data_IF_127205260809
#
_entry.id   IF_127205260809
#
_cell.length_a   1.000
_cell.length_b   1.000
_cell.length_c   1.000
_cell.angle_alpha   90.00
_cell.angle_beta   90.00
_cell.angle_gamma   90.00
#
_symmetry.space_group_name_H-M   'P 1'
#
loop_
_entity.id
_entity.type
_entity.pdbx_description
1 polymer ?
#
# COMPACT_ATOMS: atom_id res chain seq x y z
N UNK A 1 -8.71 11.00 -9.80
CA UNK A 1 -9.24 10.52 -8.43
C UNK A 1 -10.04 9.38 -8.01
N UNK A 2 -11.09 9.05 -8.34
CA UNK A 2 -11.90 8.03 -8.55
C UNK A 2 -11.64 6.83 -8.80
N UNK A 3 -10.64 6.93 -9.87
CA UNK A 3 -10.31 5.12 -10.19
C UNK A 3 -8.90 4.34 -9.07
N UNK A 4 -8.08 5.44 -8.77
CA UNK A 4 -7.76 4.63 -7.72
C UNK A 4 -7.60 4.32 -6.60
N UNK A 5 -8.87 5.35 -6.02
CA UNK A 5 -9.66 4.86 -5.28
C UNK A 5 -10.22 3.02 -5.26
N UNK A 6 -10.79 3.48 -6.21
CA UNK A 6 -11.86 1.96 -6.68
C UNK A 6 -10.81 0.76 -6.20
N UNK A 7 -9.50 0.85 -7.13
CA UNK A 7 -8.57 -0.09 -7.10
C UNK A 7 -8.19 -0.46 -5.51
N UNK A 8 -8.09 0.43 -5.17
CA UNK A 8 -7.58 0.28 -3.36
C UNK A 8 -8.47 -0.52 -2.85
N UNK A 9 -9.78 -0.07 -2.68
CA UNK A 9 -10.87 -0.92 -2.37
C UNK A 9 -11.31 -2.02 -2.96
N UNK A 10 -11.19 -2.66 -3.72
CA UNK A 10 -11.13 -3.97 -4.67
C UNK A 10 -9.77 -4.68 -4.31
N UNK A 11 -8.64 -4.09 -3.97
CA UNK A 11 -7.90 -5.08 -4.17
C UNK A 11 -7.98 -5.19 -2.31
N UNK A 12 -8.06 -4.46 -1.48
CA UNK A 12 -8.76 -4.35 0.30
C UNK A 12 -9.55 -5.54 0.35
N UNK A 13 -10.80 -5.57 -0.53
CA UNK A 13 -11.77 -6.09 -0.14
C UNK A 13 -11.59 -7.64 -0.98
N UNK A 14 -10.67 -8.08 -1.73
CA UNK A 14 -10.52 -9.03 -2.53
C UNK A 14 -9.18 -9.80 -1.08
N UNK A 15 -8.52 -9.35 -0.70
CA UNK A 15 -7.75 -9.35 0.56
C UNK A 15 -8.37 -10.07 2.10
N UNK A 16 -9.11 -9.13 2.21
CA UNK A 16 -10.53 -9.56 3.03
C UNK A 16 -11.48 -10.94 3.12
N UNK A 17 -11.72 -11.13 1.94
CA UNK A 17 -12.51 -12.04 1.22
C UNK A 17 -11.44 -13.52 1.02
N UNK A 18 -10.30 -13.24 0.88
CA UNK A 18 -8.82 -14.11 0.94
C UNK A 18 -8.72 -14.74 2.31
N UNK A 19 -8.62 -13.98 3.12
CA UNK A 19 -8.56 -14.32 4.55
C UNK A 19 -9.43 -15.00 5.15
N UNK A 20 -10.72 -14.86 5.00
CA UNK A 20 -11.79 -15.60 5.49
C UNK A 20 -12.26 -16.58 5.24
N UNK A 21 -11.67 -17.16 3.74
CA UNK A 21 -11.34 -18.81 2.92
C UNK A 21 -10.47 -19.29 3.24
N UNK A 22 -9.25 -18.87 3.65
CA UNK A 22 -8.40 -19.62 4.07
C UNK A 22 -6.93 -19.18 5.06
N UNK A 23 -7.78 -19.19 6.34
CA UNK A 23 -6.97 -18.55 7.69
C UNK A 23 -5.96 -18.86 7.86
N UNK A 24 -5.49 -20.46 7.52
CA UNK A 24 -3.71 -20.90 7.80
C UNK A 24 -2.96 -20.77 6.56
N UNK A 25 -3.24 -19.97 5.61
CA UNK A 25 -2.52 -19.45 4.92
C UNK A 25 -2.36 -17.94 4.56
N UNK A 26 -3.33 -16.89 4.93
CA UNK A 26 -3.77 -15.93 5.01
C UNK A 26 -2.90 -15.08 6.18
N UNK A 27 -2.87 -15.92 7.25
CA UNK A 27 -2.02 -15.02 8.52
C UNK A 27 -0.59 -15.16 8.16
N UNK A 28 0.27 -16.24 7.16
CA UNK A 28 1.59 -16.43 7.17
C UNK A 28 1.68 -15.47 5.39
N UNK A 29 0.93 -14.78 4.75
CA UNK A 29 1.06 -14.24 3.72
C UNK A 29 0.71 -12.54 3.29
N UNK A 30 -0.11 -12.67 4.40
CA UNK A 30 -0.71 -11.32 4.35
C UNK A 30 -0.88 -10.40 5.08
N UNK A 31 0.77 -10.07 5.78
CA UNK A 31 1.44 -9.01 6.38
C UNK A 31 2.07 -8.40 5.02
N UNK A 32 2.57 -8.91 3.97
CA UNK A 32 3.56 -8.37 3.21
C UNK A 32 2.88 -7.29 2.86
N UNK A 33 1.37 -7.62 1.97
CA UNK A 33 0.77 -6.87 1.05
C UNK A 33 -0.15 -5.87 1.95
N UNK A 34 0.12 -5.57 3.10
CA UNK A 34 -0.38 -4.61 4.08
C UNK A 34 0.29 -3.69 4.38
N UNK A 35 1.49 -4.57 4.96
CA UNK A 35 2.64 -3.11 5.44
C UNK A 35 3.38 -2.20 4.53
N UNK A 36 3.29 -2.75 3.09
CA UNK A 36 3.45 -1.90 2.19
C UNK A 36 2.05 -0.61 1.66
N UNK A 37 1.23 -0.65 2.35
CA UNK A 37 -0.02 0.27 2.59
C UNK A 37 0.19 1.62 2.88
N UNK A 38 1.00 1.52 4.32
CA UNK A 38 1.80 2.64 5.18
C UNK A 38 2.72 3.66 4.21
N UNK A 39 3.55 3.33 3.56
CA UNK A 39 4.40 4.08 2.38
C UNK A 39 3.61 4.75 1.20
N UNK A 40 3.04 3.54 0.90
CA UNK A 40 2.29 3.79 -0.20
C UNK A 40 1.05 5.42 0.03
N UNK A 41 0.50 5.01 1.26
CA UNK A 41 -0.36 5.93 2.28
C UNK A 41 0.35 7.53 2.15
N UNK A 42 1.22 7.29 2.67
CA UNK A 42 2.10 8.64 3.25
C UNK A 42 2.41 9.60 1.89
N UNK A 43 3.03 8.51 1.30
CA UNK A 43 3.69 9.40 -0.25
C UNK A 43 2.61 10.13 -1.64
N UNK A 44 1.35 9.38 -0.84
CA UNK A 44 -0.05 10.02 -1.59
C UNK A 44 -0.32 11.10 -0.98
N UNK A 45 -0.32 11.07 0.36
CA UNK A 45 -0.63 12.21 1.45
C UNK A 45 -0.01 13.41 0.98
N UNK A 46 1.76 13.44 0.73
CA UNK A 46 2.91 14.50 -0.37
C UNK A 46 2.62 14.78 -1.45
N UNK A 47 1.22 14.46 -2.03
CA UNK A 47 1.13 14.48 -3.39
C UNK A 47 1.46 13.52 -4.54
N UNK A 48 2.24 12.51 -4.42
CA UNK A 48 2.42 10.81 -5.22
C UNK A 48 1.59 10.10 -5.72
N UNK A 49 0.24 10.49 -5.30
CA UNK A 49 -0.65 9.59 -6.03
C UNK A 49 -0.81 8.93 -7.32
N UNK A 50 0.07 9.54 -8.17
CA UNK A 50 0.24 8.88 -9.13
C UNK A 50 1.25 7.63 -8.83
N UNK A 51 2.13 7.35 -8.29
CA UNK A 51 3.39 6.10 -7.88
C UNK A 51 2.41 5.53 -6.49
N UNK A 52 1.16 5.55 -6.31
CA UNK A 52 0.94 4.40 -5.20
C UNK A 52 0.97 3.38 -5.18
N UNK A 53 1.04 2.73 -6.66
CA UNK A 53 1.10 1.34 -6.78
C UNK A 53 2.60 1.11 -6.87
N UNK A 54 3.63 1.67 -7.25
CA UNK A 54 4.98 1.77 -6.64
C UNK A 54 5.43 1.72 -5.21
N UNK A 55 4.95 2.91 -4.52
CA UNK A 55 5.12 3.15 -3.17
C UNK A 55 4.67 1.82 -2.33
N UNK A 56 3.66 0.92 -2.71
CA UNK A 56 2.94 -0.08 -2.35
C UNK A 56 3.71 -1.21 -2.26
N UNK A 57 4.38 -1.58 -3.92
CA UNK A 57 4.96 -2.72 -3.87
C UNK A 57 6.24 -2.74 -3.31
N UNK A 58 6.95 -1.56 -2.91
CA UNK A 58 8.25 -0.90 -2.91
C UNK A 58 7.81 -1.07 -1.12
N UNK A 59 6.94 -0.64 -0.59
CA UNK A 59 7.03 -0.70 0.73
C UNK A 59 6.62 -2.38 1.13
N UNK A 60 5.96 -3.23 0.12
CA UNK A 60 5.58 -4.97 0.60
C UNK A 60 6.69 -5.40 0.67
N UNK A 61 7.25 -5.03 0.13
CA UNK A 61 9.23 -5.77 -0.02
C UNK A 61 10.18 -5.24 0.83
N UNK A 62 10.69 -3.79 1.30
CA UNK A 62 10.99 -3.39 1.68
C UNK A 62 10.79 -2.06 2.69
N UNK A 63 9.63 -2.27 3.55
CA UNK A 63 8.75 -1.70 4.66
C UNK A 63 9.50 -0.33 5.16
N UNK A 64 10.63 -0.65 5.74
CA UNK A 64 11.04 -0.02 6.66
C UNK A 64 11.96 1.11 5.89
N UNK A 65 12.71 0.85 4.75
CA UNK A 65 13.40 2.03 3.48
C UNK A 65 12.38 2.81 2.85
N UNK A 66 10.86 2.22 2.61
CA UNK A 66 10.25 2.15 2.03
C UNK A 66 9.44 3.43 2.65
N UNK A 67 9.10 3.23 4.28
CA UNK A 67 8.65 4.40 4.58
C UNK A 67 9.75 5.58 5.09
N UNK A 68 11.53 5.03 5.23
CA UNK A 68 12.04 6.13 5.41
C UNK A 68 12.00 7.48 4.29
N UNK A 69 12.11 6.06 3.01
CA UNK A 69 12.20 7.09 1.75
C UNK A 69 10.82 8.10 1.34
N UNK A 70 9.68 7.50 1.85
CA UNK A 70 8.50 8.72 1.82
C UNK A 70 8.94 9.47 2.21
N UNK A 71 9.09 8.88 4.00
CA UNK A 71 9.05 10.66 4.88
C UNK A 71 10.21 11.42 4.43
N UNK A 72 11.49 11.55 3.41
CA UNK A 72 12.06 12.21 3.15
C UNK A 72 11.41 12.95 2.22
N UNK A 73 10.67 12.63 1.30
CA UNK A 73 10.49 13.26 -0.10
C UNK A 73 10.12 14.25 0.46
N UNK A 74 10.50 15.38 -0.81
CA UNK A 74 9.57 16.46 -0.45
C UNK A 74 8.43 16.52 -0.98
N UNK A 75 7.20 17.58 -0.35
CA UNK A 75 6.30 17.34 -0.25
C UNK A 75 5.61 18.03 -2.06
N UNK A 76 4.96 17.49 -2.89
CA UNK A 76 4.35 17.89 -4.09
C UNK A 76 4.33 18.97 -3.82
N UNK A 77 4.52 20.43 -4.39
CA UNK A 77 3.74 21.95 -4.79
C UNK A 77 2.27 21.23 -6.00
N UNK A 78 1.10 21.07 -5.24
CA UNK A 78 0.49 20.87 -5.79
C UNK A 78 -0.13 22.12 -6.64
#
# INVERSE_FOLDING_TARGET
>A
MHRNFIIILTVGALLVAFMIGWPGIAMNVIPFPMIGVLPACVAWYKGYGDKFGTWWLYGSVLAPVALIHVTILPWAQR
#
